data_IF_576010389475
#
_entry.id   IF_576010389475
#
_cell.length_a   1.000
_cell.length_b   1.000
_cell.length_c   1.000
_cell.angle_alpha   90.00
_cell.angle_beta   90.00
_cell.angle_gamma   90.00
#
_symmetry.space_group_name_H-M   'P 1'
#
loop_
_entity.id
_entity.type
_entity.pdbx_description
1 polymer ?
#
# COMPACT_ATOMS: atom_id res chain seq x y z
N UNK A 1 8.97 -0.43 0.14
CA UNK A 1 9.23 0.85 0.63
C UNK A 1 8.60 1.35 2.11
N UNK A 2 9.47 2.08 2.66
CA UNK A 2 8.91 2.69 4.11
C UNK A 2 7.10 3.23 3.77
N UNK A 3 6.26 3.39 3.97
CA UNK A 3 4.94 3.97 3.99
C UNK A 3 5.47 5.36 4.55
N UNK A 4 6.10 5.85 5.05
CA UNK A 4 6.96 7.49 5.13
C UNK A 4 7.76 7.66 3.89
N UNK A 5 8.49 7.14 3.52
CA UNK A 5 8.95 7.15 2.19
C UNK A 5 7.91 7.22 0.91
N UNK A 6 6.94 6.62 0.91
CA UNK A 6 5.63 6.40 -0.27
C UNK A 6 4.95 7.78 0.40
N UNK A 7 4.85 8.40 0.96
CA UNK A 7 3.83 9.53 1.91
C UNK A 7 4.71 10.90 1.64
N UNK A 8 6.09 10.81 1.38
CA UNK A 8 7.33 11.84 0.90
C UNK A 8 7.05 11.94 -0.33
N UNK A 9 7.16 10.67 -1.25
CA UNK A 9 7.02 10.68 -2.42
C UNK A 9 6.01 11.17 -2.85
N UNK A 10 4.58 10.95 -2.29
CA UNK A 10 3.39 11.62 -2.95
C UNK A 10 3.20 13.18 -2.53
N UNK A 11 3.86 13.05 -1.21
CA UNK A 11 3.58 14.70 -1.44
C UNK A 11 4.65 15.26 -2.36
N UNK A 12 5.95 15.30 -2.57
CA UNK A 12 6.47 15.62 -3.30
C UNK A 12 5.71 15.59 -5.08
N UNK A 13 4.90 14.56 -5.28
CA UNK A 13 4.57 14.10 -6.46
C UNK A 13 3.41 15.20 -6.38
N UNK A 14 2.61 15.19 -5.43
CA UNK A 14 1.49 16.25 -5.62
C UNK A 14 1.58 17.81 -5.92
N UNK A 15 2.68 17.86 -5.23
CA UNK A 15 3.64 19.39 -4.54
C UNK A 15 3.71 19.97 -6.50
N UNK A 16 4.49 19.08 -6.73
CA UNK A 16 5.13 19.23 -8.55
C UNK A 16 4.11 19.39 -9.18
N UNK A 17 3.14 18.40 -9.39
CA UNK A 17 1.69 18.38 -10.49
C UNK A 17 0.65 19.49 -10.02
N UNK A 18 0.68 20.21 -8.92
CA UNK A 18 0.19 21.34 -8.31
C UNK A 18 0.45 22.23 -9.01
N UNK A 19 1.54 22.48 -9.14
CA UNK A 19 2.67 23.80 -9.92
C UNK A 19 2.93 23.84 -10.76
N UNK A 20 3.16 22.93 -11.38
CA UNK A 20 3.12 22.45 -13.42
C UNK A 20 1.65 22.42 -13.79
N UNK A 21 0.55 21.63 -13.74
CA UNK A 21 -0.55 21.51 -13.85
C UNK A 21 -1.68 21.98 -13.49
N UNK A 22 -2.62 22.47 -14.06
CA UNK A 22 -3.90 22.56 -13.82
C UNK A 22 -5.03 21.30 -13.28
N UNK A 23 -4.37 20.33 -13.87
CA UNK A 23 -4.88 19.27 -13.28
C UNK A 23 -5.31 18.85 -11.68
N UNK A 24 -6.67 18.28 -11.24
CA UNK A 24 -7.24 18.07 -10.05
C UNK A 24 -8.03 16.56 -10.44
N UNK A 25 -7.54 15.31 -9.31
CA UNK A 25 -8.54 14.33 -9.30
C UNK A 25 -10.41 14.61 -9.32
N UNK A 26 -10.94 14.18 -10.09
CA UNK A 26 -12.43 14.20 -10.08
C UNK A 26 -12.78 13.26 -8.67
N UNK A 27 -14.18 13.30 -8.26
CA UNK A 27 -14.59 12.45 -7.21
C UNK A 27 -14.71 10.76 -8.03
N UNK A 28 -14.58 10.74 -9.79
CA UNK A 28 -14.83 9.78 -9.94
C UNK A 28 -13.40 9.12 -9.71
N UNK A 29 -12.54 9.62 -10.12
CA UNK A 29 -11.56 9.54 -10.49
C UNK A 29 -10.98 8.42 -9.12
N UNK A 30 -11.27 9.57 -8.02
CA UNK A 30 -10.90 9.04 -6.32
C UNK A 30 -11.44 7.73 -6.20
N UNK A 31 -12.96 7.56 -6.09
CA UNK A 31 -13.35 6.69 -5.93
C UNK A 31 -13.49 5.45 -6.75
N UNK A 32 -12.80 5.15 -8.32
CA UNK A 32 -12.11 4.50 -8.89
C UNK A 32 -10.44 3.26 -8.29
N UNK A 33 -10.04 4.69 -7.90
CA UNK A 33 -8.35 4.26 -7.50
C UNK A 33 -9.01 3.92 -6.59
N UNK A 34 -9.76 4.23 -5.23
CA UNK A 34 -10.04 3.69 -3.97
C UNK A 34 -10.64 2.22 -4.33
N UNK A 35 -11.62 2.07 -4.99
CA UNK A 35 -12.14 0.61 -4.94
C UNK A 35 -10.92 -0.22 -5.72
N UNK A 36 -10.40 0.31 -6.66
CA UNK A 36 -9.10 -1.31 -6.78
C UNK A 36 -8.39 -1.63 -5.63
N UNK A 37 -7.99 -0.29 -4.87
CA UNK A 37 -7.14 -0.18 -3.92
C UNK A 37 -7.58 -1.66 -2.79
N UNK A 38 -9.10 -1.37 -2.36
CA UNK A 38 -10.04 -2.07 -1.63
C UNK A 38 -9.74 -3.21 -1.82
N UNK A 39 -9.90 -3.61 -3.61
CA UNK A 39 -9.75 -4.73 -3.78
C UNK A 39 -8.46 -5.61 -3.71
N UNK A 40 -7.39 -4.79 -4.12
CA UNK A 40 -5.82 -5.81 -3.85
C UNK A 40 -5.80 -5.70 -2.35
N UNK A 41 -6.03 -4.66 -1.67
CA UNK A 41 -5.93 -5.14 0.06
C UNK A 41 -6.37 -6.52 0.62
N UNK A 42 -8.13 -6.38 -0.02
CA UNK A 42 -9.00 -7.47 0.53
C UNK A 42 -8.43 -9.13 -0.01
N UNK A 43 -7.84 -8.79 -1.93
CA UNK A 43 -7.26 -10.27 -2.06
C UNK A 43 -5.89 -10.44 -1.10
N UNK A 44 -5.28 -9.57 -0.97
CA UNK A 44 -3.98 -10.06 -0.24
C UNK A 44 -4.44 -10.20 1.43
N UNK A 45 -5.36 -9.46 1.65
CA UNK A 45 -5.20 -10.01 3.41
C UNK A 45 -6.00 -11.35 2.74
N UNK A 46 -6.57 -11.46 2.49
CA UNK A 46 -6.94 -13.07 2.20
C UNK A 46 -6.01 -13.87 1.78
N UNK A 47 -4.70 -13.56 1.00
CA UNK A 47 -3.69 -14.65 0.34
C UNK A 47 -3.27 -14.50 2.35
N UNK A 48 -2.84 -13.64 2.76
CA UNK A 48 -1.84 -13.51 4.02
C UNK A 48 -2.56 -14.67 5.41
N UNK A 49 -3.75 -14.69 5.48
CA UNK A 49 -4.61 -15.64 6.34
C UNK A 49 -4.63 -17.02 5.93
N UNK A 50 -4.59 -17.23 4.48
CA UNK A 50 -4.28 -18.86 4.20
C UNK A 50 -2.90 -19.26 4.61
N UNK A 51 -1.94 -18.78 4.69
CA UNK A 51 -0.60 -19.00 5.06
C UNK A 51 -0.53 -20.02 6.41
N UNK A 52 -0.72 -21.23 6.13
CA UNK A 52 -0.41 -21.75 7.64
C UNK A 52 0.81 -23.02 7.28
N UNK A 53 1.69 -22.56 8.17
CA UNK A 53 2.94 -23.50 8.13
C UNK A 53 2.92 -25.08 8.78
N UNK A 54 1.81 -25.52 8.34
CA UNK A 54 1.35 -26.84 8.34
C UNK A 54 2.84 -27.75 7.94
N UNK A 55 3.08 -28.93 8.35
CA UNK A 55 4.09 -29.64 8.10
C UNK A 55 5.42 -29.43 8.36
N UNK A 56 6.05 -27.91 8.67
CA UNK A 56 7.46 -27.37 8.95
C UNK A 56 7.77 -28.26 10.04
N UNK A 57 8.78 -28.42 10.80
CA UNK A 57 9.12 -29.33 11.77
C UNK A 57 10.24 -28.28 12.62
N UNK A 58 10.62 -27.73 11.86
CA UNK A 58 11.87 -26.45 12.64
C UNK A 58 11.46 -25.47 13.07
N UNK A 59 11.07 -25.56 14.66
CA UNK A 59 10.30 -24.53 15.47
C UNK A 59 11.02 -22.90 15.12
N UNK A 60 12.14 -22.90 15.11
CA UNK A 60 12.63 -21.31 14.95
C UNK A 60 12.37 -21.20 13.43
N UNK A 61 12.01 -21.98 12.46
CA UNK A 61 11.70 -21.56 11.18
C UNK A 61 10.31 -21.11 11.22
N UNK A 62 9.17 -21.86 12.43
CA UNK A 62 7.68 -21.29 12.50
C UNK A 62 7.78 -19.98 13.02
N UNK A 63 8.68 -19.96 14.38
CA UNK A 63 8.83 -18.60 14.53
C UNK A 63 8.69 -17.53 13.43
N UNK A 64 9.69 -17.23 12.39
CA UNK A 64 10.55 -16.52 11.68
C UNK A 64 9.20 -16.41 10.38
N UNK A 65 8.22 -17.21 10.75
CA UNK A 65 7.60 -17.25 9.08
C UNK A 65 6.13 -16.57 9.87
N UNK A 66 6.07 -16.96 11.06
CA UNK A 66 4.93 -16.10 11.85
C UNK A 66 5.16 -14.63 11.84
N UNK A 67 6.44 -13.90 12.06
CA UNK A 67 6.75 -13.00 12.45
C UNK A 67 6.99 -12.45 10.93
N UNK A 68 7.00 -12.53 10.29
CA UNK A 68 7.06 -12.42 8.46
C UNK A 68 5.70 -12.13 8.40
N UNK A 69 4.51 -13.14 8.22
CA UNK A 69 3.25 -12.79 8.19
C UNK A 69 2.35 -11.70 8.44
N UNK A 70 2.51 -11.38 10.53
CA UNK A 70 2.25 -10.60 10.82
C UNK A 70 3.05 -10.18 10.71
N UNK A 71 3.77 -9.22 10.31
CA UNK A 71 5.09 -7.67 10.05
C UNK A 71 4.04 -7.73 8.37
N UNK A 72 4.07 -8.31 7.73
CA UNK A 72 3.02 -7.71 6.22
C UNK A 72 1.84 -7.30 6.61
N UNK A 73 1.28 -8.60 7.08
CA UNK A 73 -0.34 -7.76 7.65
C UNK A 73 -0.90 -7.01 8.07
N UNK A 74 0.23 -5.97 9.63
CA UNK A 74 0.31 -4.95 10.07
C UNK A 74 0.38 -4.33 8.96
N UNK A 75 1.46 -4.21 8.27
CA UNK A 75 1.89 -3.30 6.83
C UNK A 75 0.87 -2.77 6.21
N UNK A 76 0.01 -4.08 5.74
CA UNK A 76 -1.59 -3.60 4.68
C UNK A 76 -2.31 -3.23 5.65
N UNK A 77 -2.71 -3.39 6.96
CA UNK A 77 -3.64 -2.46 7.85
C UNK A 77 -3.48 -1.20 7.54
N UNK A 78 -1.88 -1.20 7.82
CA UNK A 78 -1.51 0.57 7.99
C UNK A 78 -1.85 1.59 7.19
N UNK A 79 -0.84 0.71 6.15
CA UNK A 79 -1.51 1.88 4.37
C UNK A 79 -2.69 1.57 4.42
N UNK A 80 -3.68 0.40 4.17
CA UNK A 80 -5.13 0.69 3.97
C UNK A 80 -5.56 1.62 4.65
N UNK A 81 -5.23 1.37 5.92
CA UNK A 81 -6.12 2.91 7.26
C UNK A 81 -5.65 4.48 6.98
N UNK A 82 -4.58 4.47 6.08
CA UNK A 82 -4.07 5.85 5.82
C UNK A 82 -4.66 5.99 4.22
N UNK A 83 -4.87 5.46 3.60
CA UNK A 83 -5.54 6.00 2.11
C UNK A 83 -6.91 5.88 2.66
N UNK A 84 -7.33 5.07 3.16
CA UNK A 84 -8.99 4.98 3.74
C UNK A 84 -9.41 6.50 4.34
N UNK A 85 -8.37 6.98 5.49
CA UNK A 85 -8.92 8.10 5.79
C UNK A 85 -8.38 9.29 5.31
N UNK A 86 -7.46 9.10 4.11
CA UNK A 86 -7.65 10.38 3.17
C UNK A 86 -8.56 10.90 2.46
N UNK A 87 -9.31 9.31 1.92
CA UNK A 87 -10.37 9.41 1.16
C UNK A 87 -11.11 10.02 1.36
N UNK A 88 -11.74 9.36 2.34
CA UNK A 88 -12.79 9.19 3.39
C UNK A 88 -12.94 11.12 3.83
N UNK A 89 -11.98 12.06 3.78
CA UNK A 89 -12.33 13.07 4.63
C UNK A 89 -11.48 13.67 2.96
N UNK A 90 -10.60 13.77 2.19
CA UNK A 90 -10.87 14.54 0.87
C UNK A 90 -10.89 14.08 -0.42
N UNK A 91 -12.32 12.81 -0.63
CA UNK A 91 -12.29 12.37 -1.88
C UNK A 91 -13.75 13.81 -2.65
N UNK A 92 -13.86 14.50 -1.74
CA UNK A 92 -15.04 15.41 -2.47
C UNK A 92 -14.08 16.91 -3.29
N UNK A 93 -13.91 16.84 -4.23
CA UNK A 93 -12.75 18.11 -4.64
C UNK A 93 -13.52 18.94 -4.26
N UNK A 94 -14.69 19.11 -4.63
CA UNK A 94 -15.61 20.69 -4.44
C UNK A 94 -15.20 21.21 -3.19
N UNK A 95 -15.13 20.79 -2.11
CA UNK A 95 -15.21 21.10 -0.83
C UNK A 95 -14.11 21.62 -0.02
N UNK A 96 -12.93 21.44 -1.16
CA UNK A 96 -11.67 22.07 -0.43
C UNK A 96 -11.11 22.49 -1.71
N UNK A 97 -10.52 23.99 -0.86
CA UNK A 97 -9.08 24.54 -1.91
C UNK A 97 -8.05 24.29 -1.79
N UNK A 98 -7.73 24.74 -3.00
CA UNK A 98 -6.26 25.29 -3.10
C UNK A 98 -5.63 26.01 -2.30
N UNK A 99 -4.57 25.33 -1.23
CA UNK A 99 -3.51 26.15 -0.13
C UNK A 99 -2.47 26.56 -0.83
N UNK A 100 -2.37 28.18 -0.56
CA UNK A 100 -1.13 28.52 -1.42
C UNK A 100 -0.68 28.32 -0.13
N UNK A 101 1.10 28.36 -0.28
CA UNK A 101 1.98 28.06 0.87
C UNK A 101 2.60 29.05 0.85
N UNK A 102 2.92 29.68 -0.50
CA UNK A 102 4.14 30.65 -0.21
C UNK A 102 3.34 31.25 -1.71
N UNK A 103 3.46 32.92 -1.12
CA UNK A 103 3.19 33.88 -2.05
C UNK A 103 4.31 35.04 -2.48
N UNK A 104 4.54 34.98 -3.15
CA UNK A 104 5.57 36.22 -3.58
C UNK A 104 5.33 36.73 -4.95
N UNK A 105 5.67 38.20 -5.25
CA UNK A 105 5.43 38.16 -6.75
C UNK A 105 5.87 37.48 -7.97
N UNK A 106 6.85 37.14 -7.90
CA UNK A 106 7.74 35.75 -8.66
C UNK A 106 7.29 34.48 -8.70
N UNK A 107 6.70 33.89 -7.37
CA UNK A 107 6.44 32.60 -7.08
C UNK A 107 5.46 31.87 -6.06
N UNK A 108 4.27 31.26 -6.72
CA UNK A 108 3.18 31.04 -6.20
C UNK A 108 3.28 29.11 -6.15
N UNK A 109 3.61 29.49 -4.78
CA UNK A 109 3.61 27.37 -4.47
C UNK A 109 2.18 27.48 -4.10
N UNK A 110 1.53 26.18 -4.85
CA UNK A 110 0.38 25.96 -3.97
C UNK A 110 0.37 24.02 -4.07
N UNK A 111 -0.46 23.83 -2.73
CA UNK A 111 -1.00 22.75 -2.66
C UNK A 111 -2.23 22.42 -2.19
N UNK A 112 -2.30 21.29 -3.19
CA UNK A 112 -4.06 20.88 -3.35
C UNK A 112 -4.18 19.36 -2.56
N UNK A 113 -4.85 19.31 -1.76
CA UNK A 113 -4.45 17.95 -0.25
C UNK A 113 -5.95 16.59 -1.50
N UNK A 114 -6.41 17.36 -2.31
CA UNK A 114 -6.96 16.17 -3.13
C UNK A 114 -6.17 15.87 -4.22
N UNK A 115 -5.35 16.48 -4.57
CA UNK A 115 -4.36 16.12 -5.48
C UNK A 115 -3.24 14.64 -4.45
N UNK A 116 -3.04 15.52 -3.58
CA UNK A 116 -2.50 14.46 -2.57
C UNK A 116 -2.85 12.96 -2.56
N UNK A 117 -4.51 13.27 -2.08
CA UNK A 117 -5.18 11.85 -1.93
C UNK A 117 -5.02 10.99 -3.07
N UNK A 118 -5.34 11.52 -4.23
CA UNK A 118 -5.23 10.85 -5.31
C UNK A 118 -3.56 10.22 -5.68
N UNK A 119 -2.78 10.75 -5.52
CA UNK A 119 -1.08 10.46 -5.58
C UNK A 119 -1.05 9.28 -4.67
N UNK A 120 -1.60 10.04 -3.17
CA UNK A 120 -1.10 8.48 -2.30
C UNK A 120 -2.30 6.91 -2.61
N UNK A 121 -3.24 7.03 -3.07
CA UNK A 121 -4.32 5.99 -3.87
C UNK A 121 -3.41 5.35 -5.27
N UNK A 122 -3.14 6.18 -6.00
CA UNK A 122 -1.47 5.78 -6.92
C UNK A 122 -0.75 4.89 -6.54
N UNK A 123 -0.12 5.39 -5.39
CA UNK A 123 1.53 4.81 -4.89
C UNK A 123 1.01 3.68 -3.95
N UNK A 124 -0.15 4.15 -3.49
CA UNK A 124 -0.55 2.28 -2.85
C UNK A 124 -0.35 0.81 -3.54
N UNK A 125 -1.40 1.03 -4.52
CA UNK A 125 -0.98 0.06 -5.53
C UNK A 125 -0.22 -0.72 -5.98
N UNK A 126 1.04 0.04 -6.04
CA UNK A 126 2.08 -0.54 -6.31
C UNK A 126 2.67 -1.54 -5.02
N UNK A 127 2.62 -0.83 -3.91
CA UNK A 127 3.18 -0.78 -2.75
C UNK A 127 1.92 -2.38 -2.20
N UNK A 128 0.88 -2.77 -2.11
CA UNK A 128 0.07 -3.39 -2.22
C UNK A 128 0.49 -4.56 -3.29
N UNK A 129 0.62 -4.08 -4.46
CA UNK A 129 1.16 -5.49 -5.49
C UNK A 129 2.22 -5.92 -4.86
N UNK A 130 3.71 -5.20 -4.57
CA UNK A 130 4.74 -5.57 -4.32
C UNK A 130 4.26 -6.89 -2.86
N UNK A 131 4.04 -6.12 -2.40
CA UNK A 131 3.51 -7.31 -0.93
C UNK A 131 3.09 -8.19 -0.94
N UNK A 132 1.83 -8.26 -1.75
CA UNK A 132 0.99 -9.35 -2.52
C UNK A 132 2.18 -10.71 -3.58
N UNK A 133 3.13 -10.23 -4.06
CA UNK A 133 3.56 -11.24 -4.39
C UNK A 133 4.64 -11.59 -3.23
N UNK A 134 5.60 -10.90 -2.80
CA UNK A 134 5.98 -11.34 -1.50
C UNK A 134 5.57 -12.51 -1.03
N UNK A 135 4.23 -12.30 -0.69
CA UNK A 135 3.57 -13.29 0.35
C UNK A 135 3.19 -14.85 -0.56
N UNK A 136 2.82 -14.16 -1.97
CA UNK A 136 2.89 -15.70 -2.50
C UNK A 136 4.22 -16.49 -2.57
N UNK A 137 5.01 -15.71 -2.88
CA UNK A 137 6.68 -16.05 -2.90
C UNK A 137 6.64 -17.06 -1.82
N UNK A 138 6.35 -16.04 -0.29
CA UNK A 138 6.22 -17.12 0.85
C UNK A 138 5.69 -18.05 1.21
N UNK A 139 4.93 -17.97 0.79
CA UNK A 139 3.77 -19.45 0.63
C UNK A 139 4.40 -20.90 -0.44
N UNK A 140 4.92 -20.45 -1.30
CA UNK A 140 5.38 -21.12 -2.47
C UNK A 140 6.99 -22.14 -1.46
N UNK A 141 7.96 -20.78 -1.04
CA UNK A 141 8.80 -21.14 -0.17
C UNK A 141 8.67 -22.25 0.87
N UNK A 142 7.63 -21.64 1.57
CA UNK A 142 6.68 -22.97 2.21
C UNK A 142 6.63 -24.51 2.29
N UNK A 143 5.85 -24.18 1.16
CA UNK A 143 5.30 -25.53 0.55
C UNK A 143 6.74 -26.58 0.03
N UNK A 144 7.65 -25.75 -0.83
CA UNK A 144 8.82 -26.37 -1.58
C UNK A 144 9.64 -27.28 0.06
N UNK A 145 9.91 -25.92 0.94
CA UNK A 145 10.19 -26.41 2.19
C UNK A 145 10.11 -27.74 2.93
N UNK A 146 8.48 -27.68 2.99
CA UNK A 146 7.69 -28.74 3.83
C UNK A 146 8.32 -30.29 2.96
N UNK A 147 8.32 -30.36 1.84
CA UNK A 147 8.66 -31.40 1.08
C UNK A 147 10.03 -31.82 0.71
N UNK A 148 10.91 -31.16 0.30
CA UNK A 148 11.93 -31.41 0.97
C UNK A 148 12.36 -31.70 2.50
N UNK A 149 11.53 -31.45 3.63
CA UNK A 149 12.11 -32.07 5.13
C UNK A 149 10.99 -33.57 4.60
N UNK A 150 10.22 -33.56 4.29
CA UNK A 150 9.45 -35.18 3.75
C UNK A 150 10.25 -36.23 3.27
N UNK A 151 10.73 -36.00 1.76
CA UNK A 151 11.47 -36.82 1.05
C UNK A 151 12.91 -36.94 2.09
N UNK A 152 13.92 -36.31 2.99
CA UNK A 152 14.18 -36.60 3.62
C UNK A 152 14.31 -38.00 4.95
N UNK A 153 13.02 -37.98 4.45
CA UNK A 153 12.65 -38.80 5.99
C UNK A 153 11.97 -40.22 5.37
N UNK A 154 11.65 -40.03 3.97
CA UNK A 154 11.22 -41.37 3.55
C UNK A 154 12.52 -42.13 2.84
N UNK A 155 13.08 -43.09 3.52
CA UNK A 155 14.27 -44.01 2.99
C UNK A 155 14.27 -44.45 1.16
#
# INVERSE_FOLDING_TARGET
MKIIAQLIVAFLLSLLICNVSVYRPSTVTLNVLYTVSGILFSVGLGLIITIVPNGVRNRAYIVEIRRTINNVRNRFFVEFFLITLAYVCFSTPENWTIIKLIQNEEITLKFDIVLYTGTMLILSMPYFMFNFLAIQKLNNDIFDRVNQETERITP
#
